data_IF_248979751915
#
_entry.id   IF_248979751915
#
_cell.length_a   1.000
_cell.length_b   1.000
_cell.length_c   1.000
_cell.angle_alpha   90.00
_cell.angle_beta   90.00
_cell.angle_gamma   90.00
#
_symmetry.space_group_name_H-M   'P 1'
#
loop_
_entity.id
_entity.type
_entity.pdbx_description
1 polymer ?
#
# COMPACT_ATOMS: atom_id res chain seq x y z
N UNK A 1 -9.96 4.28 16.16
CA UNK A 1 -10.62 5.41 15.42
C UNK A 1 -10.15 5.18 13.91
N UNK A 2 -10.92 5.76 12.77
CA UNK A 2 -10.68 5.32 11.29
C UNK A 2 -9.53 6.23 10.83
N UNK A 3 -8.09 5.95 11.07
CA UNK A 3 -7.00 7.31 10.43
C UNK A 3 -6.97 6.45 8.89
N UNK A 4 -6.88 7.34 7.96
CA UNK A 4 -6.72 7.32 6.56
C UNK A 4 -5.80 8.00 5.82
N UNK A 5 -5.03 6.82 5.09
CA UNK A 5 -4.12 7.13 4.11
C UNK A 5 -4.27 7.75 2.72
N UNK A 6 -4.51 9.46 2.80
CA UNK A 6 -4.69 9.32 1.32
C UNK A 6 -3.57 9.36 0.66
N UNK A 7 -3.64 9.16 -0.65
CA UNK A 7 -2.60 8.98 -1.74
C UNK A 7 -3.32 10.18 -3.03
N UNK A 8 -2.95 11.29 -2.92
CA UNK A 8 -3.26 12.00 -3.52
C UNK A 8 -2.52 12.33 -4.79
N UNK A 9 -2.62 12.33 -6.42
CA UNK A 9 -2.29 12.06 -7.68
C UNK A 9 -2.49 12.93 -8.39
N UNK A 10 -1.75 13.80 -9.22
CA UNK A 10 -2.02 14.43 -9.89
C UNK A 10 -1.43 13.80 -11.51
N UNK A 11 -2.44 13.65 -12.38
CA UNK A 11 -1.87 12.85 -13.82
C UNK A 11 -1.40 13.91 -14.78
N UNK A 12 -0.96 15.46 -14.45
CA UNK A 12 -0.40 16.07 -15.28
C UNK A 12 0.90 16.58 -14.89
N UNK A 13 1.12 16.41 -14.11
CA UNK A 13 2.66 16.31 -13.41
C UNK A 13 3.42 14.79 -13.16
N UNK A 14 2.17 14.15 -12.83
CA UNK A 14 2.99 12.61 -13.11
C UNK A 14 3.57 12.41 -11.62
N UNK A 15 3.47 13.34 -10.61
CA UNK A 15 3.75 13.34 -9.02
C UNK A 15 2.46 12.44 -7.94
N UNK A 16 3.19 11.94 -6.88
CA UNK A 16 1.37 11.67 -5.97
C UNK A 16 2.27 12.42 -4.51
N UNK A 17 1.43 12.63 -3.66
CA UNK A 17 1.46 12.89 -2.75
C UNK A 17 0.58 12.13 -1.30
N UNK A 18 1.77 11.68 -0.22
CA UNK A 18 0.73 10.91 0.71
C UNK A 18 1.07 11.89 2.29
N UNK A 19 -0.82 12.03 2.48
CA UNK A 19 -1.21 12.78 3.70
C UNK A 19 -2.21 11.73 4.53
N UNK A 20 -1.66 12.03 5.94
CA UNK A 20 -2.39 11.42 7.13
C UNK A 20 -3.58 11.84 6.90
N UNK A 21 -4.77 11.74 6.60
CA UNK A 21 -6.12 12.46 7.54
C UNK A 21 -6.38 12.07 8.88
N UNK A 22 -6.85 13.75 9.37
CA UNK A 22 -6.82 13.77 10.83
C UNK A 22 -8.41 13.03 10.79
N UNK A 23 -8.66 13.27 12.53
CA UNK A 23 -10.10 12.44 12.12
C UNK A 23 -11.55 13.05 11.99
N UNK A 24 -11.73 14.34 12.21
CA UNK A 24 -11.95 15.32 11.57
C UNK A 24 -12.90 15.18 10.54
N UNK A 25 -11.74 15.04 9.38
CA UNK A 25 -11.80 14.71 7.83
C UNK A 25 -12.10 13.80 7.52
N UNK A 26 -11.56 12.65 8.33
CA UNK A 26 -11.79 11.10 8.53
C UNK A 26 -13.45 11.04 8.16
N UNK A 27 -13.53 11.17 9.31
CA UNK A 27 -15.69 11.27 9.65
C UNK A 27 -16.38 11.63 8.04
N UNK A 28 -15.64 12.90 7.78
CA UNK A 28 -16.44 13.38 6.03
C UNK A 28 -16.20 12.51 5.00
N UNK A 29 -15.24 11.90 5.06
CA UNK A 29 -15.16 10.94 3.61
C UNK A 29 -15.94 9.82 3.61
N UNK A 30 -15.75 9.32 5.63
CA UNK A 30 -16.67 8.07 5.33
C UNK A 30 -18.41 8.17 4.47
N UNK A 31 -19.08 7.31 3.56
CA UNK A 31 -20.32 6.71 3.33
C UNK A 31 -20.23 7.58 1.53
N UNK A 32 -18.92 8.40 1.17
CA UNK A 32 -18.51 8.63 0.33
C UNK A 32 -18.42 7.65 -0.90
N UNK A 33 -18.90 7.41 -2.17
CA UNK A 33 -17.90 6.13 -2.95
C UNK A 33 -17.26 6.78 -4.11
N UNK A 34 -16.57 5.74 -4.66
CA UNK A 34 -15.77 5.51 -5.71
C UNK A 34 -16.10 6.39 -6.87
N UNK A 35 -15.42 7.21 -7.26
CA UNK A 35 -15.47 7.91 -8.62
C UNK A 35 -16.37 9.53 -8.17
N UNK A 36 -16.57 10.04 -6.91
CA UNK A 36 -17.36 11.16 -6.08
C UNK A 36 -16.52 12.47 -6.06
N UNK A 37 -16.78 13.28 -6.66
CA UNK A 37 -15.39 14.34 -6.89
C UNK A 37 -15.89 15.11 -5.20
N UNK A 38 -14.58 15.55 -4.86
CA UNK A 38 -14.92 15.95 -3.42
C UNK A 38 -13.57 17.31 -4.01
N UNK A 39 -14.20 18.22 -2.90
CA UNK A 39 -13.36 19.71 -3.02
C UNK A 39 -11.94 19.17 -1.82
N UNK A 40 -10.74 19.66 -2.72
CA UNK A 40 -9.47 20.10 -2.09
C UNK A 40 -9.45 20.67 -0.76
N UNK A 41 -10.42 21.72 -0.31
CA UNK A 41 -9.90 22.54 0.44
C UNK A 41 -10.05 21.76 1.88
N UNK A 42 -10.73 21.01 2.02
CA UNK A 42 -10.20 19.53 3.02
C UNK A 42 -8.92 19.20 3.23
N UNK A 43 -7.91 19.15 2.22
CA UNK A 43 -6.89 18.25 2.65
C UNK A 43 -5.48 19.79 2.76
N UNK A 44 -5.65 20.82 2.52
CA UNK A 44 -5.17 22.44 2.61
C UNK A 44 -4.68 22.17 1.07
N UNK A 45 -5.77 21.72 0.23
CA UNK A 45 -5.78 22.23 -1.78
C UNK A 45 -6.23 23.02 -1.69
N UNK A 46 -6.26 24.67 -1.49
CA UNK A 46 -7.45 25.52 -1.82
C UNK A 46 -7.57 25.64 -3.80
N UNK A 47 -8.97 25.53 -4.38
CA UNK A 47 -9.21 25.49 -5.71
C UNK A 47 -8.85 24.51 -6.42
N UNK A 48 -8.59 23.20 -5.81
CA UNK A 48 -8.61 21.44 -6.27
C UNK A 48 -9.79 21.07 -6.42
N UNK A 49 -10.25 19.97 -7.38
CA UNK A 49 -11.32 19.16 -7.42
C UNK A 49 -10.35 17.58 -7.41
N UNK A 50 -10.82 17.38 -6.54
CA UNK A 50 -10.41 15.64 -6.33
C UNK A 50 -11.15 14.30 -6.02
N UNK A 51 -10.80 13.63 -7.43
CA UNK A 51 -11.89 12.62 -7.55
C UNK A 51 -11.73 11.30 -7.11
N UNK A 52 -12.41 10.79 -5.97
CA UNK A 52 -11.72 9.31 -5.38
C UNK A 52 -11.80 8.61 -6.63
N UNK A 53 -10.51 7.57 -6.81
CA UNK A 53 -10.26 6.69 -7.98
C UNK A 53 -10.66 4.92 -7.24
N UNK A 54 -10.45 5.09 -5.87
CA UNK A 54 -10.36 4.25 -5.41
C UNK A 54 -9.52 3.75 -4.08
N UNK A 55 -9.32 2.93 -3.35
CA UNK A 55 -8.35 2.50 -2.34
C UNK A 55 -8.44 0.98 -1.83
N UNK A 56 -7.67 1.17 -0.49
CA UNK A 56 -7.47 -0.57 -0.03
C UNK A 56 -8.08 -0.72 1.34
N UNK A 57 -8.87 -1.65 1.78
CA UNK A 57 -9.25 -2.09 3.09
C UNK A 57 -7.95 -2.66 4.20
N UNK A 58 -8.34 -2.89 5.27
CA UNK A 58 -7.40 -3.15 6.28
C UNK A 58 -6.46 -4.72 5.81
N UNK A 59 -7.08 -5.54 5.22
CA UNK A 59 -6.76 -6.79 5.54
C UNK A 59 -6.20 -6.58 3.87
N UNK A 60 -5.76 -5.79 2.81
CA UNK A 60 -5.53 -5.31 1.59
C UNK A 60 -6.21 -5.66 0.67
N UNK A 61 -7.44 -5.86 0.71
CA UNK A 61 -8.52 -5.90 -0.49
C UNK A 61 -8.67 -4.87 -1.33
N UNK A 62 -8.54 -4.93 -2.63
CA UNK A 62 -8.80 -3.83 -3.34
C UNK A 62 -10.09 -3.41 -3.09
N UNK A 63 -10.29 -1.91 -3.41
CA UNK A 63 -11.90 -1.15 -3.52
C UNK A 63 -12.59 -1.64 -4.81
N UNK A 64 -13.67 -1.78 -5.15
CA UNK A 64 -14.02 -1.70 -6.68
C UNK A 64 -15.38 -1.20 -6.92
N UNK A 65 -15.56 -0.25 -8.12
CA UNK A 65 -16.23 0.46 -8.11
C UNK A 65 -17.91 -0.30 -8.48
N UNK A 66 -17.71 -1.12 -9.03
CA UNK A 66 -18.89 -2.23 -9.52
C UNK A 66 -19.69 -2.59 -8.04
N UNK A 67 -19.04 -2.98 -6.94
CA UNK A 67 -19.43 -3.35 -5.85
C UNK A 67 -20.22 -2.46 -4.69
N UNK A 68 -21.59 -2.65 -4.92
CA UNK A 68 -22.19 -1.45 -4.04
C UNK A 68 -22.35 -1.73 -2.49
N UNK A 69 -21.74 -0.66 -1.51
CA UNK A 69 -21.65 -0.76 -0.05
C UNK A 69 -20.10 -0.60 0.31
N UNK A 70 -19.92 -0.63 2.00
CA UNK A 70 -18.92 -0.66 2.62
C UNK A 70 -18.28 -1.71 3.09
N UNK A 71 -19.11 -2.57 2.98
CA UNK A 71 -18.36 -4.06 3.38
C UNK A 71 -17.69 -4.79 2.08
N UNK A 72 -17.48 -5.98 3.02
CA UNK A 72 -16.37 -7.30 1.85
C UNK A 72 -17.56 -8.01 1.17
N UNK A 73 -17.54 -7.97 -0.39
CA UNK A 73 -18.19 -9.36 -1.02
C UNK A 73 -17.54 -10.70 -1.59
N UNK A 74 -17.60 -11.51 -1.46
CA UNK A 74 -17.00 -12.40 -2.82
C UNK A 74 -17.57 -12.61 -3.96
N UNK A 75 -17.04 -12.23 -4.52
CA UNK A 75 -17.73 -12.10 -5.91
C UNK A 75 -16.79 -12.51 -7.09
N UNK A 76 -17.48 -13.14 -8.20
CA UNK A 76 -16.59 -13.90 -9.74
C UNK A 76 -16.03 -12.68 -10.25
N UNK A 77 -15.13 -12.54 -10.21
CA UNK A 77 -14.37 -11.90 -11.67
C UNK A 77 -13.66 -12.49 -12.20
N UNK A 78 -13.88 -11.75 -13.99
CA UNK A 78 -13.12 -12.02 -14.83
C UNK A 78 -12.35 -11.17 -14.67
N UNK A 79 -12.36 -10.41 -15.12
CA UNK A 79 -10.92 -8.49 -15.36
C UNK A 79 -10.91 -7.03 -14.76
N UNK A 80 -10.13 -7.15 -14.68
CA UNK A 80 -10.11 -5.42 -13.79
C UNK A 80 -9.43 -5.76 -12.65
N UNK A 81 -9.92 -5.02 -11.67
CA UNK A 81 -9.25 -5.00 -10.63
C UNK A 81 -9.72 -5.56 -9.44
N UNK A 82 -7.96 -6.17 -8.86
CA UNK A 82 -8.28 -7.68 -8.34
C UNK A 82 -8.44 -8.46 -8.99
N UNK A 83 -8.23 -8.84 -10.19
CA UNK A 83 -7.67 -9.91 -10.66
C UNK A 83 -7.07 -9.83 -11.77
N UNK A 84 -6.31 -10.46 -11.50
CA UNK A 84 -4.72 -10.38 -13.06
C UNK A 84 -5.02 -11.44 -13.59
N UNK A 85 -5.59 -11.66 -14.65
CA UNK A 85 -5.67 -12.52 -15.53
C UNK A 85 -4.46 -13.59 -16.03
N UNK A 86 -4.40 -14.77 -15.85
CA UNK A 86 -3.53 -15.87 -16.00
C UNK A 86 -3.35 -16.39 -17.38
N UNK A 87 -4.57 -16.45 -18.21
CA UNK A 87 -5.05 -16.88 -19.40
C UNK A 87 -6.84 -16.44 -19.76
N UNK A 88 -6.99 -16.55 -20.68
CA UNK A 88 -8.41 -16.39 -21.71
C UNK A 88 -9.28 -16.86 -21.32
N UNK A 89 -10.45 -16.63 -20.74
CA UNK A 89 -11.49 -17.29 -20.41
C UNK A 89 -11.73 -17.69 -18.61
N UNK A 90 -10.62 -17.20 -18.37
CA UNK A 90 -10.41 -17.86 -16.37
C UNK A 90 -11.22 -16.97 -15.67
N UNK A 91 -11.90 -17.48 -15.02
CA UNK A 91 -12.65 -17.01 -14.11
C UNK A 91 -12.44 -17.49 -12.40
N UNK A 92 -12.34 -16.28 -11.55
CA UNK A 92 -11.99 -16.47 -9.94
C UNK A 92 -12.80 -15.75 -9.12
N UNK A 93 -13.15 -16.52 -8.26
CA UNK A 93 -14.05 -16.13 -7.10
C UNK A 93 -13.14 -15.51 -6.02
N UNK A 94 -12.92 -14.27 -5.69
CA UNK A 94 -12.73 -13.10 -5.02
C UNK A 94 -12.80 -12.03 -3.83
N UNK A 95 -12.83 -11.87 -3.15
CA UNK A 95 -13.04 -11.23 -2.26
C UNK A 95 -12.72 -10.06 -2.47
N UNK A 96 -13.41 -8.55 -2.21
CA UNK A 96 -13.34 -7.11 -2.56
C UNK A 96 -13.83 -6.33 -1.81
N UNK A 97 -13.53 -5.47 -1.37
CA UNK A 97 -13.99 -4.43 -0.58
C UNK A 97 -15.00 -3.47 -1.74
N UNK A 98 -16.18 -3.21 -1.04
CA UNK A 98 -17.36 -2.48 -1.96
C UNK A 98 -16.52 -0.52 -2.11
N UNK A 99 -17.65 -0.47 -2.47
CA UNK A 99 -17.00 1.11 -3.24
C UNK A 99 -17.52 2.44 -2.80
N UNK A 100 -17.67 1.83 -1.44
CA UNK A 100 -18.23 2.84 -0.63
C UNK A 100 -17.37 3.70 0.88
N UNK A 101 -16.49 4.01 1.10
CA UNK A 101 -15.53 4.30 1.94
C UNK A 101 -16.39 4.30 3.12
N UNK A 102 -15.54 3.03 4.08
CA UNK A 102 -16.26 2.74 5.38
C UNK A 102 -14.96 3.08 6.43
N UNK A 103 -15.38 2.65 7.58
CA UNK A 103 -14.25 2.34 8.73
C UNK A 103 -13.03 1.74 8.41
N UNK A 104 -13.43 0.27 8.23
CA UNK A 104 -12.76 -0.29 7.21
C UNK A 104 -11.13 -0.07 6.43
N UNK A 105 -11.54 0.90 5.57
CA UNK A 105 -10.41 1.54 4.35
C UNK A 105 -9.25 1.91 5.09
N UNK A 106 -8.14 1.77 4.64
CA UNK A 106 -6.69 2.11 5.16
C UNK A 106 -6.03 3.01 4.54
N UNK A 107 -6.33 3.07 3.22
CA UNK A 107 -5.66 4.37 2.12
C UNK A 107 -7.19 4.29 1.21
N UNK A 108 -7.22 5.73 0.52
CA UNK A 108 -7.93 6.15 -0.07
C UNK A 108 -6.80 6.92 -1.49
N UNK A 109 -7.20 6.60 -2.51
CA UNK A 109 -6.72 7.29 -3.64
C UNK A 109 -7.41 8.35 -4.16
N UNK A 110 -7.09 9.18 -4.64
CA UNK A 110 -7.71 10.44 -5.02
C UNK A 110 -6.56 11.05 -6.57
N UNK A 111 -7.26 11.48 -7.06
CA UNK A 111 -6.90 12.08 -8.76
C UNK A 111 -7.47 13.50 -9.00
N UNK A 112 -6.26 14.57 -9.11
CA UNK A 112 -6.78 15.81 -9.78
C UNK A 112 -7.52 15.74 -10.47
N UNK A 113 -8.75 16.51 -10.58
CA UNK A 113 -9.19 16.87 -11.98
C UNK A 113 -9.40 18.09 -12.59
N UNK A 114 -9.52 18.94 -11.39
CA UNK A 114 -9.24 20.14 -12.15
C UNK A 114 -8.76 21.12 -11.07
N UNK A 115 -8.07 22.53 -10.79
CA UNK A 115 -7.32 23.65 -10.61
C UNK A 115 -6.07 23.09 -10.72
N UNK A 116 -5.32 24.39 -11.10
CA UNK A 116 -4.07 24.63 -11.08
C UNK A 116 -3.38 24.48 -9.46
N UNK A 117 -3.73 23.88 -8.70
CA UNK A 117 -3.40 23.76 -7.68
C UNK A 117 -2.14 23.22 -7.70
N UNK A 118 -0.92 24.24 -7.70
CA UNK A 118 0.36 24.16 -7.42
C UNK A 118 0.29 23.44 -6.01
N UNK A 119 0.73 21.92 -6.40
CA UNK A 119 1.23 20.94 -5.36
C UNK A 119 2.79 21.98 -4.91
N UNK A 120 2.86 22.59 -3.87
CA UNK A 120 4.27 22.86 -3.04
C UNK A 120 4.08 21.17 -2.49
N UNK A 121 4.60 20.35 -3.62
CA UNK A 121 5.29 18.96 -2.84
C UNK A 121 6.55 20.19 -2.28
N UNK A 122 7.04 19.79 -1.02
CA UNK A 122 8.19 19.78 -0.51
C UNK A 122 9.04 18.87 -1.40
N UNK A 123 9.95 18.94 -1.90
CA UNK A 123 11.20 18.09 -2.33
C UNK A 123 11.18 17.67 -0.86
N UNK A 124 10.82 16.69 -1.10
CA UNK A 124 10.95 15.33 0.09
C UNK A 124 11.65 14.65 -1.53
N UNK A 125 13.04 14.97 -1.18
CA UNK A 125 14.24 14.60 -2.26
C UNK A 125 13.85 13.02 -2.70
N UNK A 126 13.45 13.03 -3.42
CA UNK A 126 13.39 11.61 -4.48
C UNK A 126 14.93 11.17 -4.32
N UNK A 127 14.87 10.52 -3.56
CA UNK A 127 16.30 9.26 -3.74
C UNK A 127 15.54 8.84 -5.19
N UNK A 128 15.95 9.19 -6.24
CA UNK A 128 15.53 8.72 -7.59
C UNK A 128 16.49 7.08 -7.62
N UNK A 129 15.06 6.46 -7.21
CA UNK A 129 15.18 5.09 -7.42
C UNK A 129 15.77 5.44 -9.25
N UNK A 130 17.12 5.33 -9.61
CA UNK A 130 17.46 4.94 -10.69
C UNK A 130 16.38 3.94 -11.56
N UNK A 131 16.37 4.48 -12.86
CA UNK A 131 15.63 3.30 -13.93
C UNK A 131 16.81 2.63 -14.17
N UNK A 132 16.45 1.63 -13.34
CA UNK A 132 17.63 0.25 -13.20
C UNK A 132 16.55 -0.95 -13.89
N UNK A 133 17.59 -1.48 -15.03
CA UNK A 133 17.25 -2.29 -15.94
C UNK A 133 17.36 -4.08 -15.28
N UNK A 134 16.62 -4.78 -16.19
CA UNK A 134 15.71 -5.82 -15.25
C UNK A 134 17.05 -6.85 -15.09
N UNK A 135 18.24 -6.48 -15.29
CA UNK A 135 19.16 -7.88 -15.06
C UNK A 135 19.67 -7.29 -13.78
N UNK A 136 20.18 -5.61 -13.53
CA UNK A 136 20.72 -5.42 -12.43
C UNK A 136 19.16 -5.51 -10.86
N UNK A 137 18.01 -5.47 -11.35
CA UNK A 137 17.12 -5.63 -9.95
C UNK A 137 17.25 -7.18 -9.68
N UNK A 138 17.78 -8.22 -10.83
CA UNK A 138 18.32 -9.72 -10.52
C UNK A 138 19.50 -9.92 -9.61
N UNK A 139 20.42 -8.87 -9.78
CA UNK A 139 21.52 -8.54 -8.94
C UNK A 139 21.11 -8.64 -7.70
N UNK A 140 20.58 -7.00 -7.37
CA UNK A 140 20.77 -6.74 -6.11
C UNK A 140 19.27 -7.60 -4.97
N UNK A 141 18.25 -8.34 -5.82
CA UNK A 141 17.74 -9.44 -5.15
C UNK A 141 18.59 -10.31 -4.70
N UNK A 142 19.77 -11.14 -5.53
CA UNK A 142 20.62 -12.27 -5.34
C UNK A 142 21.29 -11.97 -4.47
N UNK A 143 21.94 -10.75 -3.92
CA UNK A 143 22.84 -10.03 -3.23
C UNK A 143 22.28 -9.44 -1.73
N UNK A 144 20.90 -9.67 -1.71
CA UNK A 144 20.12 -9.10 -0.40
C UNK A 144 19.98 -10.64 -0.29
N UNK A 145 19.58 -11.75 -0.84
CA UNK A 145 19.15 -13.07 -0.71
C UNK A 145 20.60 -13.70 0.43
N UNK A 146 21.66 -13.32 -0.67
CA UNK A 146 23.25 -13.96 -0.18
C UNK A 146 23.78 -13.33 1.13
N UNK A 147 23.08 -11.84 1.60
CA UNK A 147 23.63 -11.24 2.59
C UNK A 147 22.47 -11.99 3.98
N UNK A 148 21.19 -12.30 3.78
CA UNK A 148 20.38 -12.74 4.68
C UNK A 148 20.94 -14.36 4.99
N UNK A 149 21.09 -14.87 3.63
CA UNK A 149 21.32 -16.47 3.96
C UNK A 149 23.06 -16.51 5.47
N UNK A 150 23.91 -15.13 4.89
CA UNK A 150 25.12 -15.21 5.61
C UNK A 150 25.15 -15.11 6.91
N UNK A 151 24.17 -14.23 7.52
CA UNK A 151 23.54 -13.54 8.40
C UNK A 151 22.63 -14.77 9.13
N UNK A 152 22.04 -15.53 8.49
CA UNK A 152 21.25 -16.74 9.20
C UNK A 152 22.36 -18.11 9.68
N UNK A 153 23.04 -18.21 8.96
CA UNK A 153 23.93 -19.26 9.21
C UNK A 153 25.36 -18.70 10.17
N UNK A 154 25.28 -17.44 10.03
CA UNK A 154 26.10 -16.69 11.44
C UNK A 154 25.51 -16.92 12.51
N UNK A 155 23.96 -16.36 12.40
CA UNK A 155 23.06 -17.07 13.39
C UNK A 155 23.10 -18.16 14.03
N UNK A 156 23.41 -19.13 13.44
CA UNK A 156 23.03 -20.60 14.07
C UNK A 156 24.51 -21.42 14.37
N UNK A 157 25.85 -20.59 13.61
CA UNK A 157 27.00 -21.14 14.45
C UNK A 157 27.01 -20.62 15.63
N UNK A 158 26.95 -19.21 15.92
CA UNK A 158 26.83 -18.32 17.35
C UNK A 158 25.97 -19.02 18.06
N UNK A 159 24.81 -19.93 18.08
CA UNK A 159 24.16 -20.02 18.57
C UNK A 159 24.47 -21.60 19.16
N UNK A 160 25.19 -22.63 18.45
CA UNK A 160 25.74 -23.93 18.69
C UNK A 160 26.80 -23.43 19.23
N UNK A 161 28.01 -22.42 19.25
CA UNK A 161 29.24 -22.14 19.93
C UNK A 161 28.45 -22.10 21.36
N UNK A 162 27.53 -21.02 21.73
CA UNK A 162 26.75 -21.01 23.06
C UNK A 162 26.59 -21.98 23.72
N UNK A 163 25.87 -23.09 22.80
CA UNK A 163 25.16 -24.37 23.55
C UNK A 163 26.19 -25.80 24.02
N UNK A 164 27.54 -25.39 22.98
CA UNK A 164 28.42 -26.27 23.39
C UNK A 164 29.60 -25.66 24.64
N UNK A 165 29.69 -24.00 25.06
CA UNK A 165 30.27 -23.86 25.89
C UNK A 165 29.14 -23.64 27.29
N UNK A 166 27.87 -24.13 27.47
CA UNK A 166 26.61 -24.19 28.42
C UNK A 166 27.37 -25.52 28.81
N UNK A 167 27.22 -26.62 27.89
CA UNK A 167 27.73 -27.61 27.85
C UNK A 167 28.98 -28.40 28.66
N UNK A 168 29.89 -27.14 27.97
CA UNK A 168 31.22 -27.80 29.05
C UNK A 168 31.52 -27.22 30.58
N UNK A 169 30.60 -26.33 30.95
CA UNK A 169 30.39 -25.65 32.04
C UNK A 169 29.41 -26.59 33.19
N UNK A 170 28.82 -27.36 32.79
CA UNK A 170 28.27 -28.21 33.93
C UNK A 170 28.99 -29.48 33.87
N UNK A 171 29.81 -30.13 33.03
CA UNK A 171 31.06 -31.25 33.36
C UNK A 171 32.15 -30.61 34.48
N UNK A 172 32.58 -29.66 34.80
CA UNK A 172 33.29 -29.15 35.71
C UNK A 172 32.71 -29.25 37.33
N UNK A 173 31.75 -29.41 37.18
CA UNK A 173 31.25 -29.22 38.88
C UNK A 173 30.50 -30.33 39.33
N UNK A 174 30.89 -31.44 38.76
CA UNK A 174 30.76 -32.96 39.65
C UNK A 174 32.06 -32.99 40.07
#
# INVERSE_FOLDING_TARGET
MAEFKLVISDPKTGRSMQKVAPEAIASQLIGKKIGDTIKGELFDMTGVELLITGGSDNAGFPMRKDVRGGGRKKILIVAGVGARKKAAGLRQRKTVSGNTISSRTVQINLKVVSGEGRMEIPLAEGKKDPKMNKEERRKAHADKEKAAQKEAAAAEKKAKEEEASKAASEEKKG
#
